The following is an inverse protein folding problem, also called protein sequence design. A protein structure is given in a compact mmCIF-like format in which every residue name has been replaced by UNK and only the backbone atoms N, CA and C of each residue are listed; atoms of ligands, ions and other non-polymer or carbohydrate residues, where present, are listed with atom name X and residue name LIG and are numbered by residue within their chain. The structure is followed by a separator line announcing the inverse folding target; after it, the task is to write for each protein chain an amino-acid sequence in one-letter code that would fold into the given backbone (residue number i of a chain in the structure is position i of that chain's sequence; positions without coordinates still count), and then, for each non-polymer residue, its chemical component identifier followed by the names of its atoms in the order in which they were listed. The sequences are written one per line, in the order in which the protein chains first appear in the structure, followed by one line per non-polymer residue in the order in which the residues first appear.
data_IF_005674720119
#
_entry.id   IF_005674720119
#
_cell.length_a   1.000
_cell.length_b   1.000
_cell.length_c   1.000
_cell.angle_alpha   90.00
_cell.angle_beta   90.00
_cell.angle_gamma   90.00
#
_symmetry.space_group_name_H-M   'P 1'
#
loop_
_entity.id
_entity.type
_entity.pdbx_description
1 polymer ?
#
# COMPACT_ATOMS: atom_id res chain seq x y z
N UNK A 1 -16.50 51.64 12.79
CA UNK A 1 -15.97 50.26 13.38
C UNK A 1 -14.63 50.53 14.75
N UNK A 2 -15.35 50.69 15.94
CA UNK A 2 -14.23 51.22 17.37
C UNK A 2 -13.33 49.56 16.64
N UNK A 3 -12.20 50.39 16.47
CA UNK A 3 -10.81 49.54 16.60
C UNK A 3 -10.76 48.71 17.91
N UNK A 4 -11.18 48.23 19.06
CA UNK A 4 -11.39 47.54 19.88
C UNK A 4 -12.05 46.19 19.79
N UNK A 5 -13.27 46.51 19.11
CA UNK A 5 -13.65 45.16 18.69
C UNK A 5 -12.82 44.12 17.49
N UNK A 6 -12.19 44.36 16.59
CA UNK A 6 -11.21 43.79 16.27
C UNK A 6 -9.87 43.49 16.97
N UNK A 7 -9.97 44.37 18.22
CA UNK A 7 -8.40 43.49 18.56
C UNK A 7 -8.81 42.33 19.60
N UNK A 8 -10.09 42.75 20.28
CA UNK A 8 -10.85 41.52 20.81
C UNK A 8 -11.08 40.22 20.52
N UNK A 9 -11.56 40.51 19.37
CA UNK A 9 -12.18 38.52 18.54
C UNK A 9 -10.90 38.26 18.37
N UNK A 10 -9.62 39.38 17.50
CA UNK A 10 -8.37 38.64 17.04
C UNK A 10 -7.86 37.87 18.50
N UNK A 11 -7.57 38.87 19.39
CA UNK A 11 -6.90 37.65 20.85
C UNK A 11 -7.91 36.84 21.29
N UNK A 12 -9.23 36.26 21.45
CA UNK A 12 -9.76 35.39 21.51
C UNK A 12 -9.68 34.06 20.51
N UNK A 13 -9.48 34.88 19.28
CA UNK A 13 -8.93 33.65 18.74
C UNK A 13 -7.61 32.96 18.48
N UNK A 14 -6.80 33.99 19.07
CA UNK A 14 -5.29 33.48 19.00
C UNK A 14 -5.38 32.55 20.05
N UNK A 15 -5.97 33.17 21.70
CA UNK A 15 -6.14 32.05 22.59
C UNK A 15 -7.03 30.88 22.42
N UNK A 16 -8.16 30.81 21.63
CA UNK A 16 -8.66 29.46 21.22
C UNK A 16 -7.74 28.30 20.56
N UNK A 17 -6.92 29.27 19.54
CA UNK A 17 -6.07 28.15 18.50
C UNK A 17 -4.67 27.72 19.90
N UNK A 18 -4.20 28.67 20.71
CA UNK A 18 -2.93 28.19 21.26
C UNK A 18 -3.65 27.32 22.53
N UNK A 19 -4.87 27.72 22.66
CA UNK A 19 -5.30 26.41 23.41
C UNK A 19 -5.74 24.73 22.87
N UNK A 20 -6.14 25.03 21.82
CA UNK A 20 -6.04 23.36 20.87
C UNK A 20 -4.84 22.98 20.69
N UNK A 21 -3.43 24.06 20.53
CA UNK A 21 -2.20 23.25 20.40
C UNK A 21 -1.40 22.40 21.43
N UNK A 22 -1.76 23.28 22.56
CA UNK A 22 -1.71 22.63 24.07
C UNK A 22 -2.34 21.61 24.40
N UNK A 23 -3.40 21.59 24.10
CA UNK A 23 -4.23 20.24 23.93
C UNK A 23 -3.91 18.93 23.17
N UNK A 24 -3.26 19.10 22.55
CA UNK A 24 -2.87 18.42 21.21
C UNK A 24 -1.18 17.82 21.55
N UNK A 25 -0.61 18.61 22.35
CA UNK A 25 1.31 17.79 22.90
C UNK A 25 0.98 17.11 23.78
N UNK A 26 -0.08 17.95 25.17
CA UNK A 26 -0.85 16.91 26.42
C UNK A 26 -0.62 15.34 26.23
N UNK A 27 -1.51 15.10 24.84
CA UNK A 27 -1.59 13.88 24.73
C UNK A 27 -0.87 12.76 23.81
N UNK A 28 0.09 13.46 23.19
CA UNK A 28 1.54 12.49 23.36
C UNK A 28 2.55 12.03 24.13
N UNK A 29 2.80 12.92 24.91
CA UNK A 29 4.06 12.71 25.66
C UNK A 29 3.39 11.68 26.70
N UNK A 30 3.61 10.80 26.59
CA UNK A 30 3.96 9.50 28.08
C UNK A 30 4.09 8.27 27.43
N UNK A 31 4.49 7.93 26.26
CA UNK A 31 4.94 6.47 25.93
C UNK A 31 6.24 5.96 26.20
N UNK A 32 6.48 5.99 27.50
CA UNK A 32 7.74 4.87 27.76
C UNK A 32 7.88 3.72 27.86
N UNK A 33 8.78 3.37 26.21
CA UNK A 33 9.32 2.14 26.04
C UNK A 33 10.17 1.21 26.96
N UNK A 34 9.55 0.85 27.93
CA UNK A 34 10.47 -0.37 28.65
C UNK A 34 11.13 -1.28 27.79
N UNK A 35 12.33 -0.84 27.44
CA UNK A 35 13.04 -2.19 26.45
C UNK A 35 13.79 -3.18 27.67
N UNK A 36 12.88 -4.28 27.72
CA UNK A 36 12.83 -5.17 28.50
C UNK A 36 14.19 -6.20 27.78
N UNK A 37 15.36 -5.98 27.64
CA UNK A 37 16.51 -6.70 27.56
C UNK A 37 16.17 -7.94 28.70
N UNK A 38 17.12 -8.93 28.22
CA UNK A 38 17.82 -10.30 28.44
C UNK A 38 17.03 -11.63 28.59
N UNK A 39 17.28 -12.46 27.82
CA UNK A 39 17.56 -14.19 28.48
C UNK A 39 18.64 -14.28 27.67
N UNK A 40 19.33 -14.95 29.01
CA UNK A 40 20.70 -15.31 28.98
C UNK A 40 20.68 -16.84 28.14
N UNK A 41 21.77 -16.67 27.50
CA UNK A 41 21.83 -18.62 26.42
C UNK A 41 22.48 -19.19 27.55
N UNK A 42 21.90 -20.58 27.46
CA UNK A 42 22.44 -21.80 28.19
C UNK A 42 23.36 -22.26 27.01
N UNK A 43 24.59 -22.58 27.47
CA UNK A 43 25.46 -23.27 26.18
C UNK A 43 25.25 -25.29 26.62
N UNK A 44 24.38 -25.94 25.41
CA UNK A 44 24.11 -26.95 25.11
C UNK A 44 25.77 -28.05 24.57
N UNK A 45 25.57 -28.85 25.27
CA UNK A 45 27.19 -29.70 24.51
C UNK A 45 27.31 -30.21 23.05
N UNK A 46 28.50 -29.93 22.71
CA UNK A 46 29.34 -31.11 21.92
C UNK A 46 28.72 -31.64 21.22
N UNK A 47 27.41 -31.89 19.95
CA UNK A 47 27.27 -32.61 19.55
C UNK A 47 28.11 -33.26 18.34
N UNK A 48 29.06 -34.26 18.32
CA UNK A 48 29.57 -34.80 17.12
C UNK A 48 29.27 -34.75 15.62
N UNK A 49 30.27 -33.73 14.79
CA UNK A 49 29.62 -33.53 13.64
C UNK A 49 29.27 -34.61 12.50
N UNK A 50 27.92 -34.94 11.79
CA UNK A 50 27.40 -35.98 11.52
C UNK A 50 28.37 -35.56 10.12
N UNK A 51 28.26 -36.51 8.65
CA UNK A 51 28.68 -36.13 7.65
C UNK A 51 27.65 -35.06 7.07
N UNK A 52 28.39 -34.28 6.91
CA UNK A 52 27.96 -33.38 6.06
C UNK A 52 26.84 -33.72 4.60
N UNK A 53 25.73 -33.85 4.79
CA UNK A 53 24.91 -34.19 3.60
C UNK A 53 24.72 -32.95 2.31
N UNK A 54 25.74 -33.29 0.90
CA UNK A 54 25.39 -31.72 0.64
C UNK A 54 24.35 -31.29 0.65
N UNK A 55 24.57 -30.11 1.14
CA UNK A 55 23.45 -28.82 1.34
C UNK A 55 23.01 -28.71 -0.27
N UNK A 56 21.84 -29.25 -1.02
CA UNK A 56 21.62 -28.74 -2.12
C UNK A 56 21.64 -27.26 -1.98
N UNK A 57 22.30 -26.36 -3.08
CA UNK A 57 22.46 -25.03 -3.18
C UNK A 57 20.88 -24.61 -3.29
N UNK A 58 20.52 -23.86 -1.98
CA UNK A 58 19.08 -23.39 -2.13
C UNK A 58 19.02 -22.35 -3.33
N UNK A 59 18.08 -22.57 -4.16
CA UNK A 59 18.31 -21.57 -4.93
C UNK A 59 17.33 -20.23 -5.02
N UNK A 60 18.37 -19.51 -4.87
CA UNK A 60 17.84 -18.18 -4.21
C UNK A 60 16.66 -17.71 -5.38
N UNK A 61 15.79 -17.18 -5.69
CA UNK A 61 14.94 -15.94 -6.21
C UNK A 61 15.89 -15.19 -6.11
N UNK A 62 16.40 -14.65 -8.04
CA UNK A 62 17.23 -13.54 -7.88
C UNK A 62 16.40 -12.31 -8.99
N UNK A 63 15.03 -13.00 -9.16
CA UNK A 63 13.99 -12.61 -9.35
C UNK A 63 12.99 -12.20 -8.87
N UNK A 64 12.10 -10.45 -9.29
CA UNK A 64 10.74 -10.25 -8.01
C UNK A 64 9.68 -10.25 -8.86
N UNK A 65 8.49 -9.83 -8.43
CA UNK A 65 7.33 -9.54 -9.58
C UNK A 65 6.59 -10.87 -9.93
N UNK A 66 5.31 -10.59 -10.45
CA UNK A 66 4.44 -11.56 -11.34
C UNK A 66 4.91 -12.71 -12.15
N UNK A 67 5.57 -11.45 -12.98
CA UNK A 67 6.59 -12.19 -14.52
C UNK A 67 7.85 -12.81 -14.16
N UNK A 68 7.82 -13.24 -12.70
CA UNK A 68 9.15 -13.91 -12.26
C UNK A 68 8.70 -15.32 -12.46
N UNK A 69 7.79 -15.32 -11.86
CA UNK A 69 7.43 -16.84 -12.12
C UNK A 69 6.36 -17.18 -13.03
N UNK A 70 5.22 -16.32 -13.83
CA UNK A 70 4.41 -16.80 -14.04
C UNK A 70 4.59 -15.90 -15.75
N UNK A 71 5.55 -17.14 -16.51
CA UNK A 71 5.76 -17.40 -17.74
C UNK A 71 5.24 -18.29 -18.38
N UNK A 72 5.83 -18.50 -19.71
CA UNK A 72 5.60 -19.82 -20.82
C UNK A 72 6.43 -20.80 -20.17
N UNK A 73 6.73 -21.87 -20.01
CA UNK A 73 7.84 -22.81 -19.57
C UNK A 73 7.73 -24.38 -20.42
N UNK A 74 8.40 -24.84 -21.02
CA UNK A 74 8.08 -26.49 -21.77
C UNK A 74 6.96 -26.45 -22.56
N UNK A 75 6.11 -25.30 -22.84
CA UNK A 75 5.03 -25.77 -23.71
C UNK A 75 3.88 -25.51 -22.58
N UNK A 76 3.96 -25.02 -21.48
CA UNK A 76 2.41 -25.34 -20.28
C UNK A 76 2.89 -23.54 -20.00
N UNK A 77 2.06 -22.79 -20.30
CA UNK A 77 1.43 -21.61 -20.55
C UNK A 77 1.07 -21.04 -18.67
N UNK A 78 2.11 -20.98 -18.06
CA UNK A 78 2.03 -20.61 -17.18
C UNK A 78 1.72 -19.01 -16.94
N UNK A 79 1.67 -18.05 -17.72
CA UNK A 79 1.45 -17.02 -17.77
C UNK A 79 -0.05 -16.58 -17.32
N UNK A 80 -0.09 -15.57 -16.65
CA UNK A 80 -1.33 -14.90 -15.44
C UNK A 80 -2.56 -15.04 -16.25
N UNK A 81 -2.71 -15.33 -17.40
CA UNK A 81 -4.20 -15.83 -18.08
C UNK A 81 -3.65 -17.03 -18.30
N UNK A 82 -2.96 -18.00 -18.75
CA UNK A 82 -2.58 -19.36 -18.79
C UNK A 82 -3.49 -20.22 -17.43
N UNK A 83 -3.21 -18.89 -16.25
CA UNK A 83 -3.48 -19.33 -15.10
C UNK A 83 -5.20 -19.21 -15.16
N UNK A 84 -5.54 -17.89 -15.13
CA UNK A 84 -7.46 -18.11 -14.85
C UNK A 84 -7.46 -18.81 -16.30
N UNK A 85 -7.23 -19.21 -17.57
CA UNK A 85 -8.30 -20.17 -17.87
C UNK A 85 -7.57 -21.76 -17.42
N UNK A 86 -7.01 -21.99 -16.39
CA UNK A 86 -6.60 -23.39 -15.88
C UNK A 86 -8.30 -23.63 -15.09
N UNK A 87 -8.15 -22.23 -14.56
CA UNK A 87 -9.24 -22.49 -12.93
C UNK A 87 -10.56 -21.92 -13.04
N UNK A 88 -10.44 -21.29 -14.36
CA UNK A 88 -11.70 -20.20 -14.84
C UNK A 88 -12.47 -20.47 -16.05
N UNK A 89 -13.25 -21.16 -16.27
CA UNK A 89 -13.47 -21.61 -17.74
C UNK A 89 -14.28 -20.26 -18.55
N UNK A 90 -15.06 -19.84 -17.47
CA UNK A 90 -15.83 -18.17 -17.99
C UNK A 90 -15.42 -16.73 -17.44
N UNK A 91 -14.38 -16.83 -17.39
CA UNK A 91 -13.89 -15.53 -17.08
C UNK A 91 -13.87 -14.99 -18.45
N UNK A 92 -14.13 -13.68 -18.40
CA UNK A 92 -13.89 -12.78 -19.45
C UNK A 92 -12.42 -12.46 -20.34
N UNK A 93 -12.89 -12.01 -21.92
CA UNK A 93 -11.95 -12.49 -22.40
C UNK A 93 -11.05 -11.06 -22.61
N UNK A 94 -12.06 -10.18 -22.45
CA UNK A 94 -11.31 -8.57 -22.54
C UNK A 94 -11.38 -7.45 -21.14
N UNK A 95 -10.37 -7.31 -20.67
CA UNK A 95 -10.82 -5.71 -20.05
C UNK A 95 -11.81 -4.93 -20.09
N UNK A 96 -12.22 -4.15 -19.22
CA UNK A 96 -13.08 -2.49 -19.28
C UNK A 96 -12.04 -1.69 -20.48
N UNK A 97 -10.91 -1.42 -20.53
CA UNK A 97 -10.40 -0.66 -20.96
C UNK A 97 -10.37 -1.45 -22.91
N UNK A 98 -11.09 -2.71 -23.22
CA UNK A 98 -11.20 -3.27 -24.27
C UNK A 98 -9.96 -3.74 -24.69
N UNK A 99 -9.04 -3.94 -23.90
CA UNK A 99 -7.53 -5.08 -24.27
C UNK A 99 -7.55 -6.14 -24.28
N UNK A 100 -8.05 -6.80 -25.15
CA UNK A 100 -8.21 -8.53 -25.13
C UNK A 100 -7.16 -9.47 -24.01
N UNK A 101 -7.61 -10.04 -23.40
CA UNK A 101 -6.78 -11.12 -22.02
C UNK A 101 -5.92 -12.21 -23.28
N UNK A 102 -4.80 -12.27 -22.93
CA UNK A 102 -3.68 -13.33 -23.99
C UNK A 102 -2.72 -13.42 -22.80
N UNK A 103 -1.80 -14.40 -23.14
CA UNK A 103 -0.66 -14.75 -22.37
C UNK A 103 0.55 -13.98 -21.99
N UNK A 104 -0.26 -12.34 -22.72
CA UNK A 104 1.16 -11.20 -22.67
C UNK A 104 0.15 -10.33 -21.53
N UNK A 105 -0.77 -11.35 -20.70
CA UNK A 105 -1.89 -10.01 -20.06
C UNK A 105 -0.80 -9.62 -18.92
N UNK A 106 -0.81 -8.51 -19.12
CA UNK A 106 0.03 -7.48 -17.48
C UNK A 106 -0.85 -7.41 -16.06
N UNK A 107 -0.28 -7.69 -15.41
CA UNK A 107 -1.18 -7.43 -13.80
C UNK A 107 -1.62 -5.90 -13.66
N UNK A 108 -1.42 -4.86 -14.21
CA UNK A 108 -2.16 -4.15 -14.71
C UNK A 108 -3.75 -3.96 -15.26
N UNK A 109 -3.81 -5.07 -16.47
CA UNK A 109 -4.98 -5.31 -17.00
C UNK A 109 -6.15 -6.03 -16.01
N UNK A 110 -5.33 -7.13 -15.52
CA UNK A 110 -5.97 -7.39 -14.61
C UNK A 110 -6.72 -6.96 -13.43
N UNK A 111 -5.99 -5.93 -12.75
CA UNK A 111 -6.17 -4.61 -11.58
C UNK A 111 -7.21 -3.97 -12.16
N UNK A 112 -7.64 -3.64 -13.58
CA UNK A 112 -8.97 -2.83 -14.22
C UNK A 112 -10.19 -3.14 -13.73
N UNK A 113 -10.53 -4.87 -12.84
CA UNK A 113 -11.74 -5.27 -12.66
C UNK A 113 -11.30 -5.85 -10.94
N UNK A 114 -10.22 -6.07 -10.83
CA UNK A 114 -9.66 -7.07 -9.59
C UNK A 114 -9.35 -6.06 -8.55
N UNK A 115 -8.81 -4.75 -8.97
CA UNK A 115 -8.67 -3.63 -7.94
C UNK A 115 -9.23 -3.83 -6.50
N UNK A 116 -8.95 -3.62 -5.42
CA UNK A 116 -9.44 -4.03 -4.13
C UNK A 116 -10.10 -2.70 -3.51
N UNK A 117 -11.34 -3.14 -3.74
CA UNK A 117 -12.17 -2.39 -2.68
C UNK A 117 -12.07 -2.69 -1.01
N UNK A 118 -12.48 -1.81 -0.45
CA UNK A 118 -12.33 -1.74 1.28
C UNK A 118 -12.79 -3.35 1.90
N UNK A 119 -13.90 -3.77 1.08
CA UNK A 119 -14.72 -5.04 1.33
C UNK A 119 -14.28 -6.39 1.01
N UNK A 120 -13.29 -6.57 0.43
CA UNK A 120 -12.46 -7.12 -0.60
C UNK A 120 -13.32 -7.70 -1.80
N UNK A 121 -13.78 -7.07 -2.62
CA UNK A 121 -14.48 -7.13 -3.36
C UNK A 121 -13.53 -6.46 -4.92
N UNK A 122 -13.61 -6.97 -6.31
CA UNK A 122 -13.03 -6.47 -6.77
C UNK A 122 -13.71 -4.86 -7.02
N UNK A 123 -12.74 -4.28 -8.26
CA UNK A 123 -13.63 -2.81 -8.32
C UNK A 123 -15.07 -3.14 -9.72
N UNK A 124 -14.76 -4.09 -10.24
CA UNK A 124 -15.71 -4.92 -10.99
C UNK A 124 -15.57 -6.45 -11.33
N UNK A 125 -15.37 -6.71 -10.25
CA UNK A 125 -15.21 -8.08 -9.94
C UNK A 125 -15.42 -8.62 -8.48
N UNK A 126 -16.12 -10.05 -8.87
CA UNK A 126 -16.54 -10.18 -7.53
C UNK A 126 -16.02 -10.68 -5.99
N UNK A 127 -14.46 -10.44 -6.87
CA UNK A 127 -12.64 -10.74 -5.50
C UNK A 127 -11.98 -10.05 -5.91
N UNK A 128 -11.14 -9.14 -4.83
CA UNK A 128 -10.21 -8.36 -5.06
C UNK A 128 -8.98 -9.29 -5.21
N UNK A 129 -8.02 -8.65 -6.68
CA UNK A 129 -6.54 -9.38 -7.05
C UNK A 129 -6.12 -9.92 -5.72
N UNK A 130 -5.81 -9.24 -4.15
CA UNK A 130 -5.49 -9.31 -2.99
C UNK A 130 -6.10 -10.68 -2.54
N UNK A 131 -6.94 -10.84 -2.50
CA UNK A 131 -7.81 -11.95 -2.07
C UNK A 131 -8.10 -12.91 -2.37
N UNK A 132 -7.81 -13.19 -4.17
CA UNK A 132 -7.15 -14.39 -4.41
C UNK A 132 -5.51 -14.64 -4.60
N UNK A 133 -5.13 -13.49 -5.27
CA UNK A 133 -3.24 -14.24 -4.96
C UNK A 133 -2.70 -14.58 -3.70
N UNK A 134 -2.82 -14.03 -2.67
CA UNK A 134 -2.51 -14.05 -1.41
C UNK A 134 -3.13 -15.45 -0.50
N UNK A 135 -3.66 -15.60 -0.65
CA UNK A 135 -4.51 -17.54 -0.33
C UNK A 135 -3.49 -18.44 -1.34
N UNK A 136 -3.55 -17.95 -2.70
CA UNK A 136 -3.53 -19.25 -3.67
C UNK A 136 -2.03 -19.21 -3.70
N UNK A 137 -0.79 -18.44 -2.59
CA UNK A 137 0.41 -17.98 -3.28
C UNK A 137 1.17 -18.50 -1.72
N UNK A 138 0.57 -17.77 -0.71
CA UNK A 138 0.83 -18.31 0.84
C UNK A 138 0.61 -19.47 1.30
N UNK A 139 -0.13 -20.06 0.76
CA UNK A 139 -0.33 -21.51 0.69
C UNK A 139 -0.18 -22.67 0.18
N UNK A 140 0.33 -22.03 -1.01
CA UNK A 140 1.12 -22.98 -2.38
C UNK A 140 2.56 -23.77 -1.81
N UNK A 141 2.92 -24.85 -2.44
CA UNK A 141 3.94 -25.83 -2.11
C UNK A 141 5.29 -24.91 -2.58
N UNK A 142 4.93 -24.47 -3.84
CA UNK A 142 5.63 -24.05 -4.64
C UNK A 142 6.63 -22.54 -3.97
N UNK A 143 5.41 -21.70 -3.63
CA UNK A 143 5.82 -20.48 -2.87
C UNK A 143 6.82 -20.51 -1.59
N UNK A 144 6.54 -21.90 -1.11
CA UNK A 144 7.08 -22.28 0.03
C UNK A 144 8.71 -22.95 -0.03
N UNK A 145 8.51 -23.61 -1.36
CA UNK A 145 10.18 -24.17 -1.60
C UNK A 145 11.06 -23.06 -2.43
N UNK A 146 10.11 -21.92 -2.69
CA UNK A 146 11.27 -20.75 -3.24
C UNK A 146 11.70 -20.01 -2.56
N UNK A 147 11.15 -19.84 -1.60
CA UNK A 147 10.97 -19.25 0.02
C UNK A 147 10.98 -17.98 -0.40
N UNK A 148 9.46 -17.94 -1.25
CA UNK A 148 8.57 -16.87 -1.39
C UNK A 148 8.09 -16.13 0.09
N UNK A 149 8.37 -14.46 0.34
CA UNK A 149 8.10 -13.53 0.87
C UNK A 149 7.17 -12.46 0.35
N UNK A 150 6.28 -11.23 1.03
CA UNK A 150 5.58 -10.70 0.82
C UNK A 150 6.73 -9.92 -0.35
N UNK A 151 8.38 -9.85 -0.28
CA UNK A 151 9.17 -9.15 -1.04
C UNK A 151 8.78 -9.61 -2.42
N UNK A 152 8.60 -11.29 -2.45
CA UNK A 152 8.47 -11.67 -4.07
C UNK A 152 7.63 -11.19 -5.13
N UNK A 153 6.49 -10.14 -4.49
CA UNK A 153 5.60 -9.32 -5.06
C UNK A 153 5.58 -8.14 -4.81
N UNK A 154 5.86 -7.25 -3.90
CA UNK A 154 5.49 -5.92 -3.45
C UNK A 154 7.00 -5.49 -2.95
N UNK A 155 7.11 -4.81 -3.47
CA UNK A 155 8.14 -3.52 -3.29
C UNK A 155 7.71 -2.97 -1.62
N UNK A 156 8.71 -1.98 -0.70
CA UNK A 156 8.03 -0.72 0.37
C UNK A 156 8.78 0.25 -0.22
N UNK A 157 7.57 1.38 -0.16
CA UNK A 157 8.14 2.45 -0.77
C UNK A 157 8.63 3.84 1.01
N UNK A 158 9.32 4.59 1.27
CA UNK A 158 9.94 5.08 2.16
C UNK A 158 9.09 5.61 3.41
N UNK A 159 8.00 5.51 3.06
CA UNK A 159 6.33 6.10 3.98
C UNK A 159 5.99 4.37 4.58
N UNK A 160 6.74 3.25 4.07
CA UNK A 160 5.98 2.01 4.68
C UNK A 160 5.02 1.51 3.59
N UNK A 161 4.68 2.02 2.93
CA UNK A 161 3.49 1.36 1.92
C UNK A 161 4.03 0.37 1.06
N UNK A 162 3.45 -1.07 0.47
CA UNK A 162 3.73 -1.74 -0.08
C UNK A 162 3.49 -1.49 -1.45
N UNK A 163 4.12 -1.12 -2.54
CA UNK A 163 4.06 -0.87 -3.84
C UNK A 163 4.00 -2.87 -4.64
N UNK A 164 3.01 -2.92 -5.36
CA UNK A 164 3.15 -4.06 -6.40
C UNK A 164 4.29 -3.77 -7.55
N UNK A 165 4.70 -5.19 -7.66
CA UNK A 165 5.70 -5.35 -8.58
C UNK A 165 5.18 -5.84 -9.82
N UNK A 166 4.32 -5.39 -10.79
CA UNK A 166 4.02 -5.56 -12.34
C UNK A 166 5.02 -6.11 -13.41
N UNK A 167 6.14 -5.99 -12.72
CA UNK A 167 6.86 -5.95 -13.94
C UNK A 167 8.49 -7.05 -13.29
N UNK A 168 8.84 -8.60 -13.93
CA UNK A 168 9.71 -8.95 -13.79
C UNK A 168 11.32 -7.71 -13.09
N UNK A 169 11.43 -7.91 -11.50
CA UNK A 169 12.39 -6.87 -11.29
C UNK A 169 13.85 -7.76 -10.93
N UNK A 170 14.65 -7.53 -12.06
CA UNK A 170 16.35 -8.02 -11.38
C UNK A 170 16.68 -7.88 -10.12
N UNK A 171 16.83 -8.58 -9.13
CA UNK A 171 17.75 -7.76 -7.56
C UNK A 171 19.15 -8.90 -7.05
N UNK A 172 20.14 -8.31 -6.39
CA UNK A 172 21.24 -8.65 -6.35
C UNK A 172 20.62 -10.34 -5.34
N UNK A 173 21.95 -10.64 -5.04
CA UNK A 173 21.88 -12.03 -4.23
C UNK A 173 21.64 -11.23 -2.48
N UNK A 174 20.75 -10.05 -1.92
CA UNK A 174 20.01 -9.57 -0.91
C UNK A 174 18.73 -9.52 -1.45
N UNK A 175 17.84 -9.46 -2.86
CA UNK A 175 16.69 -9.37 -3.06
C UNK A 175 16.75 -7.21 -3.65
N UNK A 176 17.63 -6.58 -3.18
CA UNK A 176 17.62 -5.51 -3.81
C UNK A 176 17.79 -5.22 -5.02
N UNK A 177 16.08 -4.51 -5.60
CA UNK A 177 16.42 -3.98 -7.22
C UNK A 177 17.87 -3.54 -7.76
N UNK A 178 18.46 -3.93 -8.49
CA UNK A 178 19.53 -3.51 -9.13
C UNK A 178 19.14 -2.01 -9.96
N UNK A 179 18.25 -1.70 -10.48
CA UNK A 179 17.43 -0.36 -11.37
C UNK A 179 16.61 0.21 -10.57
N UNK A 180 16.84 1.38 -10.77
CA UNK A 180 15.99 2.70 -9.92
C UNK A 180 15.53 3.41 -11.32
N UNK A 181 14.45 4.10 -11.59
CA UNK A 181 13.08 3.51 -10.70
C UNK A 181 12.79 2.43 -10.64
N UNK A 182 12.45 1.53 -9.23
CA UNK A 182 11.86 0.04 -9.84
C UNK A 182 10.67 -0.07 -10.68
N UNK A 183 11.35 -1.01 -11.79
CA UNK A 183 10.21 -1.00 -13.16
C UNK A 183 9.09 -2.04 -12.53
N UNK A 184 7.67 -1.02 -12.74
CA UNK A 184 6.46 -1.58 -12.61
C UNK A 184 6.36 -1.72 -11.07
N UNK A 185 6.64 -0.83 -10.12
CA UNK A 185 5.77 -0.45 -9.05
C UNK A 185 5.18 0.29 -9.34
N UNK A 186 4.01 -0.25 -9.08
CA UNK A 186 2.62 0.00 -8.99
C UNK A 186 2.16 0.41 -7.28
N UNK A 187 1.88 2.07 -7.02
CA UNK A 187 1.03 1.99 -5.74
C UNK A 187 -0.18 1.20 -5.76
N UNK A 188 -0.47 0.78 -4.31
CA UNK A 188 -1.75 0.06 -4.08
C UNK A 188 -2.82 1.56 -3.33
N UNK A 189 -3.48 1.65 -4.67
CA UNK A 189 -4.36 3.15 -3.97
C UNK A 189 -5.16 2.23 -3.60
N UNK A 190 -5.51 2.34 -1.81
CA UNK A 190 -6.03 2.26 -0.53
C UNK A 190 -6.92 3.69 -1.59
N UNK A 191 -8.24 3.25 -1.59
CA UNK A 191 -9.44 4.15 -1.96
C UNK A 191 -10.02 5.21 -0.94
N UNK A 192 -8.77 5.55 0.56
CA UNK A 192 -9.75 6.13 1.43
C UNK A 192 -9.04 7.06 1.78
N UNK A 193 -7.77 7.96 0.79
CA UNK A 193 -7.42 9.14 1.13
C UNK A 193 -8.15 10.26 0.43
N UNK A 194 -9.01 10.73 1.07
CA UNK A 194 -9.74 12.28 0.37
C UNK A 194 -8.41 12.59 -0.05
N UNK A 195 -7.69 13.15 -1.56
CA UNK A 195 -6.76 13.85 -1.35
C UNK A 195 -6.53 14.95 -0.48
N UNK A 196 -5.01 15.51 -0.17
CA UNK A 196 -5.20 16.01 1.42
C UNK A 196 -5.65 17.83 0.07
N UNK A 197 -5.24 17.47 -1.34
CA UNK A 197 -5.96 19.29 -1.90
C UNK A 197 -7.83 18.90 -1.56
N UNK A 198 -8.53 17.83 -1.72
CA UNK A 198 -9.73 17.83 -1.64
C UNK A 198 -10.32 18.26 -0.19
N UNK A 199 -9.28 17.70 0.96
CA UNK A 199 -9.39 18.15 2.34
C UNK A 199 -9.42 19.56 2.54
N UNK A 200 -8.22 20.06 1.70
CA UNK A 200 -7.50 22.03 1.64
C UNK A 200 -8.94 22.62 1.09
N UNK A 201 -9.41 22.02 -0.05
CA UNK A 201 -10.52 22.87 -0.98
C UNK A 201 -11.57 22.76 0.25
N UNK A 202 -12.14 21.97 0.45
CA UNK A 202 -12.95 22.02 1.46
C UNK A 202 -13.15 22.50 2.79
N UNK A 203 -11.91 22.79 3.33
CA UNK A 203 -11.96 23.62 4.44
C UNK A 203 -11.54 24.92 4.07
N UNK A 204 -10.72 25.30 2.74
CA UNK A 204 -10.92 26.81 2.39
C UNK A 204 -12.42 27.42 2.01
N UNK A 205 -13.12 26.46 1.35
CA UNK A 205 -14.72 27.07 0.97
C UNK A 205 -15.21 27.08 2.04
N UNK A 206 -15.25 26.30 3.35
CA UNK A 206 -16.29 26.60 4.36
C UNK A 206 -15.35 28.07 5.16
N UNK A 207 -14.07 28.25 5.09
CA UNK A 207 -13.60 29.49 5.66
C UNK A 207 -14.34 30.55 4.96
N UNK A 208 -14.09 30.18 3.71
CA UNK A 208 -14.43 31.60 2.86
C UNK A 208 -16.42 31.84 2.71
N UNK A 209 -16.90 30.71 3.29
CA UNK A 209 -18.21 30.92 3.24
C UNK A 209 -18.41 31.83 4.92
N UNK A 210 -17.57 31.02 5.85
CA UNK A 210 -18.23 32.16 7.07
C UNK A 210 -17.28 33.76 6.78
N UNK A 211 -16.16 34.18 6.20
CA UNK A 211 -16.38 35.52 5.76
C UNK A 211 -17.13 36.08 5.29
N UNK A 212 -17.63 35.34 4.19
CA UNK A 212 -19.08 36.55 3.70
C UNK A 212 -20.17 36.42 4.33
N UNK A 213 -20.75 35.40 4.78
CA UNK A 213 -21.52 35.16 6.25
C UNK A 213 -21.32 36.69 7.26
N UNK A 214 -20.11 36.79 7.63
CA UNK A 214 -19.64 37.36 8.76
C UNK A 214 -19.49 39.10 7.74
N UNK A 215 -19.17 38.88 6.69
CA UNK A 215 -19.42 40.27 5.47
C UNK A 215 -20.72 40.76 5.65
N UNK A 216 -21.62 40.01 5.43
CA UNK A 216 -23.35 40.41 5.09
C UNK A 216 -23.84 40.92 6.39
N UNK A 217 -23.13 39.94 7.73
CA UNK A 217 -23.92 40.13 8.84
C UNK A 217 -23.76 41.81 9.47
N UNK A 218 -21.72 42.11 9.27
CA UNK A 218 -21.59 43.17 9.45
C UNK A 218 -22.56 44.50 8.80
N UNK A 219 -22.21 44.22 6.94
CA UNK A 219 -23.23 45.60 6.13
C UNK A 219 -24.46 45.79 6.59
N UNK A 220 -25.19 44.60 7.56
CA UNK A 220 -26.82 45.07 7.91
C UNK A 220 -26.50 45.92 9.09
N UNK A 221 -25.67 45.62 9.66
CA UNK A 221 -25.71 46.56 11.12
C UNK A 221 -25.29 48.25 11.16
N UNK A 222 -24.45 48.46 10.05
CA UNK A 222 -24.59 50.11 9.80
C UNK A 222 -25.85 50.67 8.53
N UNK A 223 -26.94 49.91 8.57
CA UNK A 223 -27.68 50.35 7.64
C UNK A 223 -29.24 50.40 9.13
N UNK A 224 -28.97 50.45 10.12
CA UNK A 224 -29.97 50.06 11.50
C UNK A 224 -29.34 51.48 12.27
#
# INVERSE_FOLDING_TARGET
MNNSNYFRTVLVLITALLFFIGLTIAAFGHGGMKHKSSSKETPKPHHKPEPKKKKKKEKKLLYRGCPSCHIESDGIDYTLWGDVKRVFRNHRVSAPSGKPLSSNTKVETCLECHAAKSNGKGIGAERSLRDIVHPAHLFSKDFQELNGTCFSCHNVEWDGRLVLLSRKVDTNSKGIPKKLPIPGALPIRTYGYVSMNIFIGAVSALGLLNLLTLGLAYRRKDKS
#
